data_IF_747999997644
#
_entry.id   IF_747999997644
#
_cell.length_a   1.000
_cell.length_b   1.000
_cell.length_c   1.000
_cell.angle_alpha   90.00
_cell.angle_beta   90.00
_cell.angle_gamma   90.00
#
_symmetry.space_group_name_H-M   'P 1'
#
loop_
_entity.id
_entity.type
_entity.pdbx_description
1 polymer ?
#
# COMPACT_ATOMS: atom_id res chain seq x y z
N UNK A 1 28.42 -5.81 11.64
CA UNK A 1 28.48 -5.12 9.90
C UNK A 1 27.15 -4.37 10.09
N UNK A 2 26.38 -3.95 9.15
CA UNK A 2 25.13 -3.99 8.78
C UNK A 2 24.09 -4.95 8.20
N UNK A 3 23.16 -5.22 9.10
CA UNK A 3 22.51 -6.20 8.83
C UNK A 3 22.31 -6.29 7.42
N UNK A 4 21.82 -7.76 7.13
CA UNK A 4 21.26 -7.70 5.41
C UNK A 4 20.14 -7.44 5.08
N UNK A 5 19.38 -7.99 5.70
CA UNK A 5 17.87 -7.72 5.79
C UNK A 5 17.07 -6.90 5.94
N UNK A 6 15.79 -6.02 5.56
CA UNK A 6 15.09 -5.30 5.98
C UNK A 6 14.67 -4.91 7.41
N UNK A 7 14.20 -6.01 7.88
CA UNK A 7 13.85 -5.97 9.68
C UNK A 7 15.02 -6.03 10.39
N UNK A 8 15.90 -6.82 9.92
CA UNK A 8 16.97 -6.38 10.79
C UNK A 8 17.72 -4.99 10.77
N UNK A 9 17.92 -4.32 9.78
CA UNK A 9 18.08 -3.09 9.27
C UNK A 9 17.37 -1.92 10.32
N UNK A 10 15.79 -2.24 10.60
CA UNK A 10 15.11 -1.49 10.79
C UNK A 10 15.22 -1.90 12.51
N UNK A 11 15.25 -3.34 13.06
CA UNK A 11 15.52 -3.29 14.25
C UNK A 11 16.99 -2.61 14.77
N UNK A 12 17.81 -2.81 13.81
CA UNK A 12 19.51 -2.09 14.79
C UNK A 12 18.98 -0.69 14.38
N UNK A 13 18.31 0.59 13.83
CA UNK A 13 18.01 1.35 13.82
C UNK A 13 17.26 1.89 14.34
N UNK A 14 15.88 0.65 15.06
CA UNK A 14 14.99 1.17 16.60
C UNK A 14 15.76 1.53 17.43
N UNK A 15 16.41 -0.04 18.07
CA UNK A 15 17.82 0.02 18.98
C UNK A 15 18.60 1.35 19.15
N UNK A 16 19.32 1.24 17.94
CA UNK A 16 19.98 2.53 17.95
C UNK A 16 19.56 4.28 18.80
N UNK A 17 17.75 4.50 18.18
CA UNK A 17 17.03 5.44 18.40
C UNK A 17 16.87 5.37 20.34
N UNK A 18 16.40 3.77 20.87
CA UNK A 18 16.13 3.71 21.29
C UNK A 18 16.92 4.43 22.53
N UNK A 19 18.75 4.01 22.67
CA UNK A 19 19.45 3.99 23.05
C UNK A 19 20.04 5.51 23.28
N UNK A 20 19.83 6.56 21.94
CA UNK A 20 20.19 7.60 22.09
C UNK A 20 19.01 8.65 22.74
N UNK A 21 17.66 8.23 22.76
CA UNK A 21 16.44 8.87 23.30
C UNK A 21 16.45 8.07 25.09
N UNK A 22 17.36 7.15 25.27
CA UNK A 22 17.06 6.56 26.68
C UNK A 22 15.57 6.02 26.97
N UNK A 23 15.26 5.37 25.87
CA UNK A 23 13.91 4.80 25.99
C UNK A 23 12.40 5.45 25.91
N UNK A 24 12.51 7.06 25.93
CA UNK A 24 11.70 7.77 26.07
C UNK A 24 10.23 6.94 24.93
N UNK A 25 8.93 6.87 25.25
CA UNK A 25 8.42 6.98 24.62
C UNK A 25 7.69 7.78 23.82
N UNK A 26 8.07 9.36 23.89
CA UNK A 26 7.96 10.02 23.10
C UNK A 26 9.18 10.04 21.33
N UNK A 27 9.89 9.22 22.19
CA UNK A 27 10.70 8.77 20.42
C UNK A 27 10.36 7.88 19.74
N UNK A 28 8.97 7.20 19.85
CA UNK A 28 8.38 6.16 19.19
C UNK A 28 7.91 6.72 18.12
N UNK A 29 7.79 5.76 16.92
CA UNK A 29 8.09 6.06 15.51
C UNK A 29 6.67 5.77 14.95
N UNK A 30 5.74 6.00 13.41
CA UNK A 30 4.59 5.09 13.22
C UNK A 30 5.56 4.76 11.71
N UNK A 31 5.48 3.44 11.73
CA UNK A 31 6.09 2.55 10.96
C UNK A 31 5.35 1.99 10.11
N UNK A 32 5.20 2.63 8.60
CA UNK A 32 4.17 2.02 7.54
C UNK A 32 4.60 1.16 6.84
N UNK A 33 4.65 -0.32 6.49
CA UNK A 33 5.43 -1.22 5.44
C UNK A 33 4.60 -0.70 4.34
N UNK A 34 4.98 -1.46 2.99
CA UNK A 34 4.24 -1.10 1.88
C UNK A 34 3.89 -2.57 1.01
N UNK A 35 4.70 -3.57 1.20
CA UNK A 35 4.97 -4.70 1.03
C UNK A 35 3.39 -5.53 1.04
N UNK A 36 3.45 -6.38 -0.09
CA UNK A 36 2.26 -6.84 -0.59
C UNK A 36 2.04 -7.85 0.36
N UNK A 37 1.74 -7.64 1.54
CA UNK A 37 1.62 -8.83 2.59
C UNK A 37 0.29 -8.57 3.49
N UNK A 38 -0.88 -9.30 3.80
CA UNK A 38 -2.03 -9.53 4.46
C UNK A 38 -1.26 -8.90 6.13
N UNK A 39 -1.78 -7.87 6.41
CA UNK A 39 -1.22 -7.38 7.76
C UNK A 39 0.30 -7.07 8.24
N UNK A 40 0.43 -6.40 6.75
CA UNK A 40 1.86 -6.09 7.24
C UNK A 40 2.91 -5.42 8.06
N UNK A 41 2.28 -4.40 8.53
CA UNK A 41 2.77 -4.12 9.87
C UNK A 41 2.85 -4.71 10.87
N UNK A 42 1.42 -5.92 10.94
CA UNK A 42 1.71 -6.71 12.67
C UNK A 42 2.87 -7.74 12.27
N UNK A 43 3.29 -8.46 11.09
CA UNK A 43 4.10 -9.03 10.61
C UNK A 43 5.33 -8.69 10.77
N UNK A 44 5.41 -7.54 10.41
CA UNK A 44 6.57 -6.35 10.35
C UNK A 44 7.21 -6.55 11.99
N UNK A 45 6.05 -6.30 12.62
CA UNK A 45 6.14 -6.20 13.93
C UNK A 45 6.90 -7.19 14.70
N UNK A 46 5.96 -8.32 14.54
CA UNK A 46 5.82 -9.95 14.96
C UNK A 46 7.59 -10.34 14.68
N UNK A 47 7.97 -9.93 13.35
CA UNK A 47 9.03 -10.55 12.78
C UNK A 47 10.73 -9.90 13.93
N UNK A 48 10.64 -8.06 14.39
CA UNK A 48 10.80 -7.60 14.85
C UNK A 48 11.26 -7.81 16.33
N UNK A 49 9.94 -8.34 17.31
CA UNK A 49 9.65 -8.73 18.48
C UNK A 49 10.61 -10.36 18.08
N UNK A 50 10.66 -11.12 17.09
CA UNK A 50 11.53 -12.26 16.94
C UNK A 50 12.84 -12.55 17.36
N UNK A 51 13.65 -11.21 16.17
CA UNK A 51 14.63 -10.91 16.42
C UNK A 51 15.32 -10.33 17.56
N UNK A 52 14.37 -9.04 18.17
CA UNK A 52 15.09 -8.93 19.29
C UNK A 52 15.12 -10.17 20.50
N UNK A 53 14.37 -11.24 20.78
CA UNK A 53 14.41 -11.83 21.70
C UNK A 53 15.73 -12.96 20.91
N UNK A 54 16.24 -13.09 19.95
CA UNK A 54 17.28 -14.26 18.96
C UNK A 54 18.53 -13.31 19.40
N UNK A 55 18.22 -12.65 19.54
CA UNK A 55 19.78 -11.34 19.77
C UNK A 55 19.89 -10.63 21.27
N UNK A 56 18.83 -11.37 22.01
CA UNK A 56 19.18 -11.66 23.51
C UNK A 56 19.08 -9.58 23.59
N UNK A 57 17.99 -8.86 23.10
CA UNK A 57 18.09 -7.61 23.51
C UNK A 57 17.11 -7.71 24.68
N UNK A 58 17.30 -6.43 25.95
CA UNK A 58 16.50 -5.87 26.86
C UNK A 58 14.92 -5.78 26.60
N UNK A 59 15.04 -6.31 27.55
CA UNK A 59 12.90 -6.55 28.28
C UNK A 59 12.02 -4.95 28.12
N UNK A 60 13.14 -3.97 28.72
CA UNK A 60 12.78 -2.36 27.94
C UNK A 60 13.16 -2.13 27.09
N UNK A 61 14.29 -2.34 25.81
CA UNK A 61 13.55 -2.01 24.24
C UNK A 61 12.97 -2.93 23.82
N UNK A 62 12.53 -4.41 24.19
CA UNK A 62 11.23 -5.33 23.92
C UNK A 62 10.06 -4.10 24.05
N UNK A 63 9.87 -3.81 25.30
CA UNK A 63 8.79 -3.07 25.62
C UNK A 63 8.41 -1.73 24.74
N UNK A 64 9.63 -1.13 25.04
CA UNK A 64 9.42 0.17 24.09
C UNK A 64 9.53 -0.16 22.65
N UNK A 65 9.65 -1.04 22.17
CA UNK A 65 9.68 -1.76 20.79
C UNK A 65 8.22 -1.87 20.52
N UNK A 66 7.57 -2.23 21.33
CA UNK A 66 6.17 -2.90 21.62
C UNK A 66 5.18 -1.63 21.40
N UNK A 67 5.05 -0.59 22.53
CA UNK A 67 4.22 -0.08 23.12
C UNK A 67 4.58 1.90 23.13
N UNK A 68 5.58 2.32 22.57
CA UNK A 68 5.92 3.78 21.81
C UNK A 68 5.84 3.27 20.58
N UNK A 69 5.87 2.33 19.34
CA UNK A 69 5.74 2.44 17.83
C UNK A 69 4.22 1.99 17.47
N UNK A 70 3.66 2.95 16.71
CA UNK A 70 2.90 2.72 15.88
C UNK A 70 3.12 1.84 14.69
N UNK A 71 2.74 0.42 14.51
CA UNK A 71 3.15 -0.44 13.22
C UNK A 71 1.55 -0.36 12.73
N UNK A 72 1.20 -0.08 11.02
CA UNK A 72 0.58 0.11 10.57
C UNK A 72 0.16 -0.36 9.49
N UNK A 73 -0.42 -1.16 9.58
CA UNK A 73 -0.90 -2.22 8.19
C UNK A 73 -1.17 -1.33 7.27
N UNK A 74 -1.25 -1.55 5.78
CA UNK A 74 -1.42 -0.40 4.81
C UNK A 74 -1.58 -1.72 3.50
N UNK A 75 -2.53 -1.28 2.33
CA UNK A 75 -2.54 -1.44 1.53
C UNK A 75 -2.56 -0.23 0.52
N UNK A 76 -1.53 -0.96 -0.29
CA UNK A 76 -1.29 -0.13 -1.79
C UNK A 76 -1.67 -0.32 -3.20
N UNK A 77 -1.87 0.42 -4.03
CA UNK A 77 -2.74 -0.37 -5.81
C UNK A 77 -2.27 1.30 -6.19
N UNK A 78 -1.35 1.20 -6.81
CA UNK A 78 -1.25 2.34 -8.30
C UNK A 78 -0.78 0.95 -9.32
N UNK A 79 -0.92 1.30 -10.66
CA UNK A 79 0.14 0.68 -11.48
C UNK A 79 1.12 1.76 -11.88
N UNK A 80 2.55 0.83 -11.94
CA UNK A 80 3.48 1.71 -12.46
C UNK A 80 4.64 0.69 -13.32
N UNK A 81 4.63 1.57 -14.87
CA UNK A 81 4.96 0.87 -15.77
C UNK A 81 6.64 0.89 -15.51
N UNK A 82 6.88 2.00 -15.13
CA UNK A 82 8.38 1.61 -15.10
C UNK A 82 8.60 3.34 -15.59
N UNK A 83 10.20 3.29 -15.52
CA UNK A 83 10.96 4.38 -16.68
C UNK A 83 10.44 4.50 -18.20
N UNK A 84 10.18 5.66 -18.60
CA UNK A 84 9.63 6.52 -19.68
C UNK A 84 10.51 5.54 -20.49
N UNK A 85 10.16 5.92 -22.44
CA UNK A 85 11.18 5.41 -23.06
C UNK A 85 12.16 6.94 -23.46
N UNK A 86 13.09 6.82 -24.27
CA UNK A 86 14.22 7.77 -24.17
C UNK A 86 14.10 8.94 -24.40
N UNK A 87 12.96 9.01 -25.78
CA UNK A 87 12.19 10.22 -26.06
C UNK A 87 11.59 10.68 -25.09
N UNK A 88 10.55 10.02 -24.62
CA UNK A 88 9.34 10.69 -23.33
C UNK A 88 10.44 11.54 -22.41
N UNK A 89 11.88 10.38 -22.24
CA UNK A 89 11.99 11.15 -20.88
C UNK A 89 13.05 12.19 -20.84
N UNK A 90 13.71 12.49 -22.17
CA UNK A 90 14.74 13.56 -22.49
C UNK A 90 13.27 14.56 -23.08
N UNK A 91 12.36 14.52 -23.22
CA UNK A 91 11.13 15.74 -23.04
C UNK A 91 10.58 16.22 -21.75
N UNK A 92 10.39 15.28 -20.76
CA UNK A 92 10.09 15.81 -19.22
C UNK A 92 11.28 16.31 -18.63
N UNK A 93 12.11 15.59 -18.77
CA UNK A 93 13.62 16.21 -18.21
C UNK A 93 13.77 17.63 -18.92
N UNK A 94 13.90 17.84 -19.97
CA UNK A 94 13.56 19.39 -20.99
C UNK A 94 12.70 20.30 -20.39
N UNK A 95 11.29 19.57 -19.87
CA UNK A 95 10.59 20.75 -19.29
C UNK A 95 10.89 21.05 -17.79
N UNK A 96 11.57 20.18 -17.03
CA UNK A 96 11.58 20.05 -15.45
C UNK A 96 13.54 20.78 -15.41
N UNK A 97 14.44 20.91 -16.52
CA UNK A 97 15.54 21.88 -16.88
C UNK A 97 16.28 21.00 -15.98
N UNK A 98 16.03 19.58 -15.42
CA UNK A 98 17.40 18.57 -14.99
C UNK A 98 16.97 17.72 -15.50
N UNK A 99 17.88 16.85 -15.41
CA UNK A 99 18.14 15.34 -15.57
C UNK A 99 17.81 14.70 -14.10
N UNK A 100 16.66 13.57 -14.68
CA UNK A 100 16.31 12.46 -13.66
C UNK A 100 16.12 11.41 -13.81
N UNK A 101 17.38 10.49 -13.12
CA UNK A 101 17.65 8.80 -13.34
C UNK A 101 16.69 7.97 -13.05
N UNK A 102 15.81 9.14 -12.05
CA UNK A 102 14.92 7.43 -11.24
C UNK A 102 12.93 8.17 -11.69
N UNK A 103 13.10 8.91 -12.94
CA UNK A 103 11.92 9.24 -13.30
C UNK A 103 11.20 7.94 -13.89
N UNK A 104 9.96 8.02 -13.49
CA UNK A 104 9.37 6.75 -13.33
C UNK A 104 7.44 7.05 -13.64
N UNK A 105 7.09 6.71 -14.61
CA UNK A 105 5.55 6.87 -15.19
C UNK A 105 4.41 6.04 -14.36
N UNK A 106 3.66 6.56 -13.96
CA UNK A 106 2.55 5.88 -13.54
C UNK A 106 1.07 6.07 -13.62
N UNK A 107 0.20 5.55 -13.42
CA UNK A 107 -1.22 5.87 -13.43
C UNK A 107 -1.77 6.85 -12.60
N UNK A 108 -2.91 8.15 -13.12
CA UNK A 108 -3.20 8.56 -12.09
C UNK A 108 -4.04 7.79 -11.09
N UNK A 109 -4.49 7.17 -11.07
CA UNK A 109 -5.01 6.40 -9.49
C UNK A 109 -3.93 6.23 -8.32
N UNK A 110 -3.83 6.32 -7.52
CA UNK A 110 -3.68 5.82 -6.46
C UNK A 110 -4.35 5.11 -5.19
N UNK A 111 -3.89 4.53 -4.76
CA UNK A 111 -4.36 4.18 -2.81
C UNK A 111 -3.40 4.19 -2.04
N UNK A 112 -3.41 4.16 -1.04
CA UNK A 112 -2.55 4.17 0.18
C UNK A 112 -3.58 3.97 1.29
N UNK A 113 -4.10 3.26 1.40
CA UNK A 113 -5.07 2.73 2.85
C UNK A 113 -3.99 2.13 3.88
N UNK A 114 -3.80 3.56 5.03
CA UNK A 114 -3.11 2.76 6.36
C UNK A 114 -4.03 3.02 7.64
N UNK A 115 -3.61 1.78 8.38
CA UNK A 115 -4.42 1.43 9.41
C UNK A 115 -3.85 2.33 10.40
N UNK A 116 -4.73 3.20 11.04
CA UNK A 116 -3.95 4.09 11.98
C UNK A 116 -5.27 5.26 12.87
N UNK A 117 -5.29 5.46 14.18
CA UNK A 117 -6.04 6.25 14.59
C UNK A 117 -5.70 8.19 14.99
N UNK A 118 -5.94 8.48 15.50
CA UNK A 118 -5.77 10.04 16.05
C UNK A 118 -4.12 10.64 15.56
N UNK A 119 -3.41 9.88 16.66
CA UNK A 119 -1.62 9.94 16.35
C UNK A 119 -1.15 9.34 15.36
N UNK A 120 -1.96 8.59 13.99
CA UNK A 120 -0.83 8.44 12.97
C UNK A 120 -1.64 9.50 12.05
N UNK A 121 -2.89 9.82 11.99
CA UNK A 121 -2.99 11.08 11.13
C UNK A 121 -2.47 12.49 11.90
N UNK A 122 -1.86 12.71 12.73
CA UNK A 122 -0.86 13.96 13.68
C UNK A 122 0.15 13.59 12.81
N UNK A 123 0.52 12.67 13.07
CA UNK A 123 2.01 12.58 12.08
C UNK A 123 2.21 12.50 10.89
N UNK A 124 1.16 11.30 9.83
CA UNK A 124 1.43 11.63 8.49
C UNK A 124 0.63 12.61 7.88
N UNK A 125 0.84 13.91 8.47
CA UNK A 125 -0.07 15.41 8.08
C UNK A 125 0.13 15.53 6.43
N UNK A 126 0.82 14.89 6.00
CA UNK A 126 0.59 14.73 4.32
C UNK A 126 -0.47 14.70 3.68
N UNK A 127 -1.09 13.45 4.30
CA UNK A 127 -2.18 12.39 3.89
C UNK A 127 -3.49 13.57 3.43
N UNK A 128 -3.84 14.35 3.88
CA UNK A 128 -4.78 15.41 3.09
C UNK A 128 -4.40 15.84 2.01
N UNK A 129 -2.98 15.97 1.47
CA UNK A 129 -2.29 16.52 0.16
C UNK A 129 -3.03 15.49 -1.14
N UNK A 130 -2.94 14.16 -1.12
CA UNK A 130 -3.75 13.32 -2.38
C UNK A 130 -4.61 12.91 -1.32
N UNK A 131 -5.87 12.48 -2.31
CA UNK A 131 -6.64 12.42 -2.24
C UNK A 131 -7.08 10.28 -2.10
N UNK A 132 -5.59 9.93 -2.75
CA UNK A 132 -5.56 8.55 -2.75
C UNK A 132 -5.13 8.21 -1.34
N UNK A 133 -4.66 9.11 -0.49
CA UNK A 133 -3.96 8.30 1.10
C UNK A 133 -4.94 8.53 1.94
N UNK A 134 -5.70 7.06 2.54
CA UNK A 134 -6.54 7.24 3.18
C UNK A 134 -6.00 6.59 4.44
N UNK A 135 -6.16 7.68 5.97
CA UNK A 135 -5.68 6.69 7.57
C UNK A 135 -7.14 6.75 7.78
N UNK A 136 -6.95 5.26 8.02
CA UNK A 136 -8.58 4.91 8.81
C UNK A 136 -8.54 3.75 9.79
N UNK A 137 -8.88 3.50 11.26
CA UNK A 137 -9.07 2.73 12.18
C UNK A 137 -9.14 1.05 11.70
N UNK A 138 -9.76 0.73 10.36
CA UNK A 138 -10.35 -0.48 9.95
C UNK A 138 -9.79 0.12 8.26
N UNK A 139 -8.78 -0.92 7.87
CA UNK A 139 -8.65 -0.55 6.25
C UNK A 139 -9.14 -2.08 5.15
N UNK A 140 -9.80 -2.54 6.03
CA UNK A 140 -10.28 -3.87 5.50
C UNK A 140 -11.17 -3.78 4.21
N UNK A 141 -12.10 -3.21 4.31
CA UNK A 141 -13.43 -2.46 3.02
C UNK A 141 -12.37 -1.73 2.09
N UNK A 142 -11.56 -1.39 2.10
CA UNK A 142 -10.75 -0.97 0.47
C UNK A 142 -9.73 -2.15 0.28
N UNK A 143 -9.40 -3.12 0.80
CA UNK A 143 -8.84 -4.54 0.36
C UNK A 143 -10.00 -5.23 0.47
N UNK A 144 -11.19 -5.72 0.73
CA UNK A 144 -12.35 -6.35 -0.29
C UNK A 144 -12.78 -5.75 -1.35
N UNK A 145 -12.72 -4.61 -1.66
CA UNK A 145 -13.20 -3.76 -2.82
C UNK A 145 -12.27 -4.36 -3.68
N UNK A 146 -10.91 -3.44 -3.74
CA UNK A 146 -9.97 -3.77 -4.35
C UNK A 146 -9.54 -5.48 -4.71
N UNK A 147 -9.74 -6.24 -3.74
CA UNK A 147 -9.73 -7.75 -3.97
C UNK A 147 -11.03 -8.11 -5.32
N UNK A 148 -11.72 -8.38 -4.77
CA UNK A 148 -13.46 -8.56 -5.53
C UNK A 148 -13.52 -7.39 -6.44
N UNK A 149 -13.35 -6.18 -6.63
CA UNK A 149 -13.79 -5.40 -7.61
C UNK A 149 -12.83 -5.49 -8.80
N UNK A 150 -11.27 -5.09 -8.21
CA UNK A 150 -10.19 -4.90 -9.17
C UNK A 150 -9.95 -5.97 -9.54
N UNK A 151 -9.20 -6.67 -8.69
CA UNK A 151 -8.40 -7.79 -8.75
C UNK A 151 -9.36 -9.36 -9.37
N UNK A 152 -10.59 -9.68 -8.39
CA UNK A 152 -11.53 -10.50 -9.31
C UNK A 152 -11.96 -10.17 -10.17
N UNK A 153 -12.27 -9.08 -10.47
CA UNK A 153 -12.55 -9.04 -12.12
C UNK A 153 -11.97 -9.13 -13.23
N UNK A 154 -10.83 -8.74 -12.80
CA UNK A 154 -8.89 -9.52 -14.03
C UNK A 154 -9.58 -10.64 -14.18
N UNK A 155 -9.49 -11.17 -13.11
CA UNK A 155 -8.83 -12.80 -12.97
C UNK A 155 -9.97 -13.69 -13.64
N UNK A 156 -11.12 -13.37 -13.64
CA UNK A 156 -12.28 -13.73 -13.86
C UNK A 156 -12.46 -13.76 -15.27
N UNK A 157 -11.86 -12.38 -15.98
CA UNK A 157 -12.35 -11.86 -17.17
C UNK A 157 -11.54 -11.98 -18.20
N UNK A 158 -10.58 -12.59 -17.26
CA UNK A 158 -8.79 -12.55 -18.59
C UNK A 158 -9.11 -13.97 -19.47
N UNK A 159 -9.31 -15.21 -18.90
CA UNK A 159 -9.83 -16.29 -19.90
C UNK A 159 -10.72 -15.98 -20.94
N UNK A 160 -11.34 -14.92 -21.01
CA UNK A 160 -12.83 -15.20 -21.04
C UNK A 160 -12.60 -14.14 -22.76
N UNK A 161 -12.19 -12.72 -21.94
CA UNK A 161 -11.32 -11.91 -22.85
C UNK A 161 -10.55 -12.27 -24.10
N UNK A 162 -9.38 -13.29 -23.37
CA UNK A 162 -8.22 -14.11 -24.52
C UNK A 162 -8.72 -14.84 -25.91
N UNK A 163 -9.83 -15.51 -24.88
CA UNK A 163 -10.23 -16.28 -25.93
C UNK A 163 -10.97 -15.48 -27.21
N UNK A 164 -12.17 -14.40 -26.64
CA UNK A 164 -12.62 -13.42 -27.65
C UNK A 164 -11.61 -12.56 -28.38
N UNK A 165 -10.19 -13.15 -28.49
CA UNK A 165 -9.21 -12.14 -29.45
C UNK A 165 -8.44 -10.87 -28.85
N UNK A 166 -9.20 -10.82 -27.27
CA UNK A 166 -8.74 -9.17 -27.04
C UNK A 166 -7.54 -9.48 -26.21
N UNK A 167 -6.33 -8.38 -26.05
CA UNK A 167 -5.13 -8.57 -25.85
C UNK A 167 -5.07 -7.11 -24.31
N UNK A 168 -5.83 -6.30 -24.27
CA UNK A 168 -5.62 -5.42 -23.50
C UNK A 168 -7.23 -5.02 -22.82
N UNK A 169 -7.03 -5.21 -21.13
CA UNK A 169 -8.00 -4.35 -21.01
C UNK A 169 -9.11 -3.45 -21.31
N UNK A 170 -8.14 -2.29 -21.78
CA UNK A 170 -8.87 -1.35 -22.63
C UNK A 170 -9.79 -1.29 -23.62
N UNK A 171 -9.06 -2.52 -24.51
CA UNK A 171 -10.02 -3.12 -25.93
C UNK A 171 -11.43 -3.64 -25.32
N UNK A 172 -11.28 -4.58 -24.13
CA UNK A 172 -11.95 -5.00 -23.55
C UNK A 172 -13.15 -4.51 -23.02
N UNK A 173 -12.85 -3.15 -22.38
CA UNK A 173 -13.72 -2.01 -21.89
C UNK A 173 -14.62 -1.10 -23.31
N UNK A 174 -13.37 -0.89 -23.99
CA UNK A 174 -14.02 -0.27 -25.20
C UNK A 174 -15.32 -1.09 -26.29
N UNK A 175 -14.86 -2.36 -25.44
CA UNK A 175 -16.38 -3.06 -26.41
C UNK A 175 -18.18 -2.49 -25.49
N UNK A 176 -18.76 -2.75 -26.11
CA UNK A 176 -20.36 -1.88 -25.55
C UNK A 176 -21.02 -3.44 -24.90
N UNK A 177 -20.40 -4.25 -25.19
CA UNK A 177 -21.40 -5.50 -24.70
C UNK A 177 -20.37 -6.25 -23.80
N UNK A 178 -18.99 -6.54 -23.62
CA UNK A 178 -18.09 -6.68 -22.67
C UNK A 178 -18.03 -5.81 -21.56
N UNK A 179 -18.11 -4.64 -21.71
CA UNK A 179 -18.48 -3.78 -20.70
C UNK A 179 -19.37 -3.38 -19.36
N UNK A 180 -20.62 -3.67 -20.49
CA UNK A 180 -21.91 -3.61 -19.78
C UNK A 180 -22.33 -5.13 -19.09
N UNK A 181 -21.24 -5.93 -19.22
CA UNK A 181 -21.59 -8.07 -18.96
C UNK A 181 -20.47 -7.48 -17.67
N UNK A 182 -19.11 -6.51 -17.67
CA UNK A 182 -18.34 -6.36 -16.50
C UNK A 182 -19.08 -5.80 -15.84
N UNK A 183 -19.74 -4.47 -16.22
CA UNK A 183 -20.09 -3.72 -14.73
C UNK A 183 -21.65 -4.19 -14.24
N UNK A 184 -22.73 -4.99 -14.98
CA UNK A 184 -23.23 -6.12 -14.13
C UNK A 184 -22.60 -6.92 -12.98
N UNK A 185 -21.88 -7.50 -13.99
CA UNK A 185 -20.68 -8.60 -12.98
C UNK A 185 -20.26 -8.26 -11.33
N UNK A 186 -19.77 -6.70 -11.70
CA UNK A 186 -19.31 -6.28 -10.69
C UNK A 186 -20.29 -6.08 -9.86
N UNK A 187 -21.39 -4.83 -10.19
CA UNK A 187 -22.12 -4.61 -9.08
C UNK A 187 -23.19 -4.65 -8.80
N UNK A 188 -23.64 -6.46 -9.39
CA UNK A 188 -24.99 -7.00 -8.99
C UNK A 188 -24.41 -8.44 -8.92
N UNK A 189 -23.05 -8.75 -8.54
CA UNK A 189 -22.94 -10.14 -8.30
C UNK A 189 -21.49 -10.34 -7.27
N UNK A 190 -20.44 -9.46 -7.64
CA UNK A 190 -19.32 -8.90 -6.59
C UNK A 190 -19.81 -8.38 -5.67
N UNK A 191 -19.81 -7.07 -6.06
CA UNK A 191 -19.78 -6.12 -5.22
C UNK A 191 -21.17 -6.66 -3.73
N UNK A 192 -22.30 -7.62 -3.94
CA UNK A 192 -23.05 -8.22 -3.33
C UNK A 192 -22.19 -8.78 -2.50
N UNK A 193 -21.66 -9.85 -2.83
CA UNK A 193 -20.18 -10.57 -1.77
C UNK A 193 -19.59 -10.00 -0.95
N UNK A 194 -19.66 -8.63 -0.90
CA UNK A 194 -18.48 -7.43 0.06
C UNK A 194 -19.12 -7.67 1.52
N UNK A 195 -18.75 -7.82 2.65
CA UNK A 195 -19.63 -8.16 3.71
C UNK A 195 -19.36 -6.89 4.70
N UNK A 196 -19.23 -5.64 3.93
CA UNK A 196 -19.59 -4.24 4.47
C UNK A 196 -20.80 -3.48 3.73
N UNK A 197 -21.32 -2.76 4.30
CA UNK A 197 -22.07 -1.90 3.90
C UNK A 197 -21.28 -0.57 3.50
N UNK A 198 -21.57 -0.72 1.85
CA UNK A 198 -20.99 0.22 1.10
C UNK A 198 -21.88 1.40 0.91
N UNK A 199 -20.76 2.53 1.33
CA UNK A 199 -21.66 3.32 0.92
C UNK A 199 -21.05 3.72 -1.03
N UNK A 200 -21.91 4.10 -1.72
CA UNK A 200 -21.34 3.97 -3.24
C UNK A 200 -20.53 5.21 -3.16
N UNK A 201 -20.60 6.53 -2.47
CA UNK A 201 -19.44 7.11 -2.35
C UNK A 201 -18.02 6.73 -2.23
N UNK A 202 -17.75 5.25 -2.12
CA UNK A 202 -16.50 5.00 -1.56
C UNK A 202 -16.13 4.05 -3.11
N UNK A 203 -16.98 3.61 -3.76
CA UNK A 203 -16.91 2.83 -4.91
C UNK A 203 -16.52 3.93 -6.06
N UNK A 204 -17.21 5.10 -6.07
CA UNK A 204 -16.66 5.95 -6.96
C UNK A 204 -15.47 7.01 -7.19
N UNK A 205 -14.84 6.83 -6.41
CA UNK A 205 -13.17 7.22 -6.01
C UNK A 205 -12.18 5.85 -6.47
#
# INVERSE_FOLDING_TARGET
GCPASFPAKLLAFLHARFTHFEGSASSGMVIVPTELIINNGDVLKGILLKLAADHGLSSEFVSWLENANHFCNSLVDRIVPGSPDAATNAEICAQLGYEDSLLIISEVYSLWAIQGGAKVKEVLSFAPADKGVIIAENIEIYRELKLRLLNGTHTLLCGMSYLLGFRLVKDVMANGYLSKLIMNLMLSELALGIPYKMDFKVADR
#
